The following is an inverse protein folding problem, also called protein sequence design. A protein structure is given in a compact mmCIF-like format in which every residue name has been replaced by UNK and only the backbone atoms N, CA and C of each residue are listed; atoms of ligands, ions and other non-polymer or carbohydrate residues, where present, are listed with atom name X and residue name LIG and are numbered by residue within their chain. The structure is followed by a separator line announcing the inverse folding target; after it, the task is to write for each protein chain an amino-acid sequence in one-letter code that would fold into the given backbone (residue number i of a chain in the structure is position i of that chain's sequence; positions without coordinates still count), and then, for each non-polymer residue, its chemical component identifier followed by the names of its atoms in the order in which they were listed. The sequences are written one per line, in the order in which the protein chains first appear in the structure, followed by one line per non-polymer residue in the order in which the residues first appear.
data_IF_062186340892
#
_entry.id   IF_062186340892
#
_cell.length_a   1.000
_cell.length_b   1.000
_cell.length_c   1.000
_cell.angle_alpha   90.00
_cell.angle_beta   90.00
_cell.angle_gamma   90.00
#
_symmetry.space_group_name_H-M   'P 1'
#
loop_
_entity.id
_entity.type
_entity.pdbx_description
1 polymer ?
#
# COMPACT_ATOMS: atom_id res chain seq x y z
N UNK A 1 -22.22 0.97 1.86
CA UNK A 1 -21.10 1.81 0.87
C UNK A 1 -20.55 0.40 0.75
N UNK A 2 -20.10 0.56 -0.32
CA UNK A 2 -19.20 -0.61 -0.73
C UNK A 2 -17.83 -0.30 -0.04
N UNK A 3 -16.98 -1.55 0.60
CA UNK A 3 -15.80 -1.72 0.94
C UNK A 3 -14.73 -1.32 -0.11
N UNK A 4 -14.08 -0.26 -0.60
CA UNK A 4 -13.54 -0.50 -1.51
C UNK A 4 -12.14 -1.68 -1.24
N UNK A 5 -11.37 -2.14 -2.49
CA UNK A 5 -10.74 -2.63 -2.62
C UNK A 5 -9.17 -2.35 -2.74
N UNK A 6 -8.24 -3.22 -2.30
CA UNK A 6 -6.84 -2.70 -2.40
C UNK A 6 -6.73 -1.82 -3.75
N UNK A 7 -6.86 -2.37 -4.53
CA UNK A 7 -6.68 -2.10 -6.04
C UNK A 7 -7.48 -1.02 -6.91
N UNK A 8 -8.68 -0.51 -6.14
CA UNK A 8 -9.22 0.65 -6.28
C UNK A 8 -8.27 1.93 -5.78
N UNK A 9 -7.91 1.68 -4.26
CA UNK A 9 -7.26 2.58 -3.74
C UNK A 9 -6.21 2.61 -4.41
N UNK A 10 -5.32 1.56 -4.88
CA UNK A 10 -4.54 1.79 -5.73
C UNK A 10 -4.30 2.67 -6.56
N UNK A 11 -5.34 2.49 -7.51
CA UNK A 11 -5.37 2.81 -8.50
C UNK A 11 -6.22 4.63 -8.72
N UNK A 12 -6.97 4.50 -7.78
CA UNK A 12 -7.35 6.02 -7.37
C UNK A 12 -6.09 6.94 -7.03
N UNK A 13 -5.04 6.33 -6.85
CA UNK A 13 -3.44 7.05 -6.30
C UNK A 13 -3.56 6.91 -4.71
N UNK A 14 -4.32 6.68 -3.84
CA UNK A 14 -4.66 6.59 -2.24
C UNK A 14 -3.36 5.92 -1.59
N UNK A 15 -3.19 4.92 -1.78
CA UNK A 15 -1.99 3.90 -1.90
C UNK A 15 -1.48 4.06 -2.79
N UNK A 16 -0.18 4.48 -2.44
CA UNK A 16 0.91 4.25 -3.83
C UNK A 16 1.95 2.75 -3.57
N UNK A 17 1.24 1.76 -3.51
CA UNK A 17 1.77 0.31 -4.22
C UNK A 17 1.66 -0.04 -5.09
N UNK A 18 2.38 0.06 -5.96
CA UNK A 18 2.91 -0.78 -7.66
C UNK A 18 2.31 -1.79 -7.66
N UNK A 19 1.76 -2.61 -8.42
CA UNK A 19 0.84 -3.88 -8.59
C UNK A 19 1.27 -4.14 -10.07
N UNK A 20 1.66 -5.80 -10.12
CA UNK A 20 1.87 -6.02 -11.70
C UNK A 20 1.04 -7.54 -11.91
N UNK A 21 0.81 -7.83 -12.78
CA UNK A 21 0.33 -9.27 -12.95
C UNK A 21 1.50 -10.11 -13.90
N UNK A 22 1.53 -11.03 -13.69
CA UNK A 22 2.25 -12.33 -14.94
C UNK A 22 1.71 -12.73 -15.91
N UNK A 23 0.32 -12.61 -16.12
CA UNK A 23 -0.47 -13.08 -17.60
C UNK A 23 -1.40 -11.87 -17.93
N UNK A 24 -2.13 -11.70 -19.08
CA UNK A 24 -2.58 -10.85 -19.58
C UNK A 24 -4.42 -10.85 -19.13
N UNK A 25 -4.76 -12.17 -18.62
CA UNK A 25 -6.03 -12.44 -18.28
C UNK A 25 -6.33 -11.59 -17.80
N UNK A 26 -7.92 -11.26 -17.83
CA UNK A 26 -8.81 -10.40 -17.17
C UNK A 26 -9.01 -11.62 -15.47
N UNK A 27 -8.65 -12.20 -15.52
CA UNK A 27 -8.61 -13.52 -14.43
C UNK A 27 -7.55 -13.07 -13.99
N UNK A 28 -6.27 -12.67 -14.36
CA UNK A 28 -4.89 -12.58 -13.85
C UNK A 28 -4.74 -12.21 -12.38
N UNK A 29 -4.21 -12.98 -11.45
CA UNK A 29 -4.00 -12.28 -10.15
C UNK A 29 -3.48 -11.60 -10.14
N UNK A 30 -2.93 -10.42 -9.40
CA UNK A 30 -2.63 -8.92 -9.27
C UNK A 30 -1.53 -8.88 -8.18
N UNK A 31 -0.16 -9.13 -8.34
CA UNK A 31 0.86 -9.04 -7.21
C UNK A 31 1.53 -7.60 -6.65
N UNK A 32 2.24 -7.80 -5.72
CA UNK A 32 3.02 -6.96 -5.15
C UNK A 32 4.25 -7.39 -5.02
N UNK A 33 5.39 -6.44 -5.10
CA UNK A 33 6.41 -6.83 -4.95
C UNK A 33 6.99 -6.92 -2.85
N UNK A 34 7.61 -7.89 -2.73
CA UNK A 34 7.28 -7.97 -1.35
C UNK A 34 8.27 -6.23 -0.77
N UNK A 35 9.45 -6.03 -1.40
CA UNK A 35 10.66 -5.30 -1.17
C UNK A 35 9.50 -3.47 -1.19
N UNK A 36 8.76 -3.59 -2.12
CA UNK A 36 7.76 -2.63 -1.99
C UNK A 36 6.85 -2.19 -1.18
N UNK A 37 5.66 -3.28 -1.02
CA UNK A 37 5.14 -3.46 0.73
C UNK A 37 6.42 -3.28 1.92
N UNK A 38 7.22 -3.66 2.01
CA UNK A 38 8.39 -3.65 3.21
C UNK A 38 8.39 -1.93 3.19
N UNK A 39 8.38 -1.45 2.08
CA UNK A 39 8.88 -0.18 2.35
C UNK A 39 7.86 0.93 2.95
N UNK A 40 6.61 0.20 1.85
CA UNK A 40 5.28 1.15 2.52
C UNK A 40 5.15 1.28 3.75
N UNK A 41 5.27 -0.19 4.71
CA UNK A 41 5.12 -0.40 6.15
C UNK A 41 6.41 0.63 7.07
N UNK A 42 7.69 0.55 6.27
CA UNK A 42 8.16 1.17 6.88
C UNK A 42 8.34 2.87 6.71
N UNK A 43 7.88 3.31 6.19
CA UNK A 43 6.86 5.02 5.94
C UNK A 43 6.55 4.92 6.97
N UNK A 44 4.96 4.27 6.41
CA UNK A 44 4.07 4.61 7.78
C UNK A 44 4.74 3.99 9.09
N UNK A 45 5.58 3.22 9.34
CA UNK A 45 5.82 2.99 11.07
C UNK A 45 6.75 4.60 11.40
N UNK A 46 7.64 4.49 10.36
CA UNK A 46 8.58 6.22 10.49
C UNK A 46 7.24 7.53 11.24
N UNK A 47 6.40 7.50 10.34
CA UNK A 47 5.49 8.82 10.46
C UNK A 47 4.50 8.83 12.11
N UNK A 48 4.30 7.15 12.17
CA UNK A 48 3.67 6.95 13.21
C UNK A 48 4.77 6.98 14.68
N UNK A 49 6.06 6.72 14.52
CA UNK A 49 6.79 6.76 15.77
C UNK A 49 7.11 8.46 15.73
N UNK A 50 7.21 9.57 14.76
CA UNK A 50 7.48 10.71 14.96
C UNK A 50 6.32 11.49 15.79
N UNK A 51 5.30 11.31 14.81
CA UNK A 51 3.82 11.28 15.79
C UNK A 51 4.01 11.16 17.34
N UNK A 52 4.34 9.59 17.66
CA UNK A 52 4.22 9.23 18.98
C UNK A 52 5.33 10.17 19.95
N UNK A 53 6.35 10.34 19.54
CA UNK A 53 7.44 11.18 19.82
C UNK A 53 7.25 12.53 20.43
N UNK A 54 6.18 13.20 19.34
CA UNK A 54 5.62 14.57 20.10
C UNK A 54 5.00 14.59 21.26
N UNK A 55 3.93 13.12 21.53
CA UNK A 55 3.20 13.38 22.60
C UNK A 55 3.78 13.09 24.13
N UNK A 56 5.68 12.80 23.94
CA UNK A 56 6.32 12.56 24.71
C UNK A 56 7.48 13.89 25.13
N UNK A 57 7.10 14.93 24.51
CA UNK A 57 7.81 15.82 24.16
C UNK A 57 7.57 17.69 24.92
#
# INVERSE_FOLDING_TARGET
MRVDTLIQKIDEGVIRLPYFRLDDSQKAQRHVHLTDLAALIDLRHAEAQEEFKKLWR
#
